data_IF_354623756031
#
_entry.id   IF_354623756031
#
_cell.length_a   1.000
_cell.length_b   1.000
_cell.length_c   1.000
_cell.angle_alpha   90.00
_cell.angle_beta   90.00
_cell.angle_gamma   90.00
#
_symmetry.space_group_name_H-M   'P 1'
#
loop_
_entity.id
_entity.type
_entity.pdbx_description
1 polymer ?
#
# COMPACT_ATOMS: atom_id res chain seq x y z
N UNK A 1 17.70 -10.74 2.00
CA UNK A 1 17.78 -10.29 2.92
C UNK A 1 18.19 -10.91 4.33
N UNK A 2 17.45 -12.49 4.65
CA UNK A 2 18.41 -13.17 5.31
C UNK A 2 19.28 -13.33 5.82
N UNK A 3 20.55 -13.64 4.70
CA UNK A 3 21.99 -13.71 5.20
C UNK A 3 22.48 -13.00 5.82
N UNK A 4 22.06 -11.48 5.10
CA UNK A 4 22.52 -10.26 5.95
C UNK A 4 21.79 -9.99 7.66
N UNK A 5 20.82 -10.40 7.81
CA UNK A 5 20.34 -10.72 8.98
C UNK A 5 21.03 -11.57 10.17
N UNK A 6 21.39 -12.72 9.47
CA UNK A 6 21.99 -13.64 9.79
C UNK A 6 23.44 -13.26 10.33
N UNK A 7 24.06 -12.62 9.36
CA UNK A 7 25.52 -12.26 9.72
C UNK A 7 25.65 -11.02 11.10
N UNK A 8 24.43 -10.15 10.75
CA UNK A 8 24.17 -8.93 11.70
C UNK A 8 23.91 -10.19 13.18
N UNK A 9 23.34 -10.91 13.54
CA UNK A 9 22.87 -11.40 14.20
C UNK A 9 24.71 -12.39 15.13
N UNK A 10 24.92 -12.78 14.28
CA UNK A 10 26.69 -13.31 14.38
C UNK A 10 27.82 -12.57 14.92
N UNK A 11 27.54 -11.26 14.20
CA UNK A 11 28.93 -10.32 14.53
C UNK A 11 28.53 -9.64 16.06
N UNK A 12 26.65 -9.46 16.32
CA UNK A 12 26.65 -9.25 17.64
C UNK A 12 26.32 -9.82 19.14
N UNK A 13 25.80 -11.09 18.70
CA UNK A 13 25.82 -12.17 19.81
C UNK A 13 26.78 -13.12 19.90
N UNK A 14 27.77 -13.66 18.21
CA UNK A 14 28.68 -14.48 18.38
C UNK A 14 27.87 -15.87 18.63
N UNK A 15 26.72 -15.93 18.03
CA UNK A 15 25.82 -17.19 17.75
C UNK A 15 25.52 -17.11 16.43
N UNK A 16 25.89 -17.78 15.46
CA UNK A 16 25.35 -18.11 14.56
C UNK A 16 23.57 -18.41 13.98
N UNK A 17 23.09 -18.08 13.19
CA UNK A 17 21.89 -18.56 13.32
C UNK A 17 21.05 -18.95 11.79
N UNK A 18 20.53 -19.88 11.17
CA UNK A 18 20.20 -20.20 9.79
C UNK A 18 18.89 -19.19 9.53
N UNK A 19 19.63 -18.94 7.74
CA UNK A 19 18.62 -18.16 7.28
C UNK A 19 17.32 -18.78 7.20
N UNK A 20 17.18 -20.72 7.19
CA UNK A 20 16.02 -21.11 7.64
C UNK A 20 14.94 -21.23 9.10
N UNK A 21 15.33 -20.62 9.92
CA UNK A 21 15.42 -20.29 11.03
C UNK A 21 14.78 -18.96 10.84
N UNK A 22 15.11 -18.05 10.56
CA UNK A 22 14.92 -16.53 10.66
C UNK A 22 13.56 -16.45 9.62
N UNK A 23 13.70 -17.34 8.10
CA UNK A 23 12.39 -17.87 7.70
C UNK A 23 11.17 -18.20 8.39
N UNK A 24 11.42 -19.26 9.42
CA UNK A 24 10.23 -19.81 10.55
C UNK A 24 9.94 -18.74 11.24
N UNK A 25 10.64 -17.66 11.91
CA UNK A 25 10.36 -17.00 12.66
C UNK A 25 9.53 -15.84 11.82
N UNK A 26 9.52 -15.48 10.83
CA UNK A 26 8.38 -14.56 10.19
C UNK A 26 7.68 -14.82 10.02
N UNK A 27 7.81 -16.43 9.36
CA UNK A 27 6.24 -17.29 9.12
C UNK A 27 5.53 -17.61 10.03
N UNK A 28 5.77 -17.66 11.75
CA UNK A 28 5.32 -17.42 12.90
C UNK A 28 4.88 -16.36 13.15
N UNK A 29 5.56 -15.36 13.15
CA UNK A 29 4.96 -13.47 13.52
C UNK A 29 3.81 -13.29 12.49
N UNK A 30 4.24 -13.96 11.14
CA UNK A 30 2.67 -13.81 10.19
C UNK A 30 1.51 -14.93 10.52
N UNK A 31 1.51 -15.60 11.42
CA UNK A 31 0.53 -16.44 11.70
C UNK A 31 -0.07 -15.94 13.01
N UNK A 32 0.47 -15.51 13.85
CA UNK A 32 0.26 -14.93 15.22
C UNK A 32 -0.77 -13.71 14.67
N UNK A 33 -0.86 -13.21 13.48
CA UNK A 33 -1.05 -11.79 13.31
C UNK A 33 -2.15 -12.16 12.31
N UNK A 34 -2.93 -13.17 12.43
CA UNK A 34 -3.65 -13.32 11.19
C UNK A 34 -5.13 -12.64 11.54
N UNK A 35 -5.44 -13.29 12.85
CA UNK A 35 -6.63 -12.38 13.26
C UNK A 35 -6.49 -10.97 13.24
N UNK A 36 -5.58 -10.23 13.55
CA UNK A 36 -5.33 -9.20 13.57
C UNK A 36 -5.67 -8.28 12.32
N UNK A 37 -5.77 -8.63 11.03
CA UNK A 37 -5.89 -8.55 9.63
C UNK A 37 -7.52 -8.69 9.42
N UNK A 38 -8.20 -9.20 10.09
CA UNK A 38 -9.93 -9.28 10.32
C UNK A 38 -10.14 -7.61 11.24
N UNK A 39 -9.37 -7.50 12.25
CA UNK A 39 -9.77 -5.79 12.78
C UNK A 39 -8.96 -4.95 12.27
N UNK A 40 -7.98 -5.18 11.57
CA UNK A 40 -7.67 -4.18 10.61
C UNK A 40 -8.92 -3.73 9.25
N UNK A 41 -9.04 -4.36 8.51
CA UNK A 41 -10.36 -4.65 7.49
C UNK A 41 -11.47 -4.16 7.94
N UNK A 42 -12.06 -4.15 9.14
CA UNK A 42 -13.29 -4.00 9.26
C UNK A 42 -13.06 -2.68 10.14
N UNK A 43 -11.84 -1.88 10.83
CA UNK A 43 -11.67 -0.59 11.47
C UNK A 43 -11.34 0.11 10.04
N UNK A 44 -10.94 -0.67 9.02
CA UNK A 44 -10.43 0.30 7.27
C UNK A 44 -11.81 0.68 6.59
N UNK A 45 -13.40 -0.50 6.94
CA UNK A 45 -14.50 -0.04 6.43
C UNK A 45 -15.44 0.64 7.15
N UNK A 46 -15.17 0.87 7.93
CA UNK A 46 -16.08 1.26 9.08
C UNK A 46 -15.50 2.99 9.51
N UNK A 47 -14.54 3.35 8.71
CA UNK A 47 -13.53 4.19 8.47
C UNK A 47 -14.42 5.56 7.52
N UNK A 48 -14.40 6.76 8.04
CA UNK A 48 -14.97 7.87 7.23
C UNK A 48 -14.20 8.40 5.50
N UNK A 49 -13.01 8.28 5.85
CA UNK A 49 -11.89 8.50 4.49
C UNK A 49 -10.68 7.19 5.04
N UNK A 50 -10.75 6.84 3.86
CA UNK A 50 -10.03 5.52 3.36
C UNK A 50 -8.90 5.80 2.07
N UNK A 51 -7.48 6.20 2.38
CA UNK A 51 -6.76 6.79 1.23
C UNK A 51 -6.17 5.11 0.92
N UNK A 52 -6.07 5.17 -0.35
CA UNK A 52 -6.13 4.46 -1.45
C UNK A 52 -5.29 4.48 -2.23
N UNK A 53 -4.07 3.32 -2.68
CA UNK A 53 -3.27 3.49 -3.79
C UNK A 53 -2.52 2.15 -4.30
N UNK A 54 -1.58 2.42 -5.23
CA UNK A 54 -0.88 0.98 -5.96
C UNK A 54 1.01 1.43 -6.38
N UNK A 55 1.06 -0.02 -5.80
CA UNK A 55 2.85 0.47 -5.93
C UNK A 55 3.17 -1.08 -6.35
N UNK A 56 4.14 -1.14 -7.87
CA UNK A 56 4.49 -2.21 -8.60
C UNK A 56 5.21 -2.76 -7.35
N UNK A 57 5.61 -3.90 -7.37
CA UNK A 57 6.79 -4.53 -6.54
C UNK A 57 7.18 -5.82 -8.06
N UNK A 58 8.70 -6.85 -7.81
CA UNK A 58 8.65 -7.83 -7.74
C UNK A 58 8.32 -9.13 -6.95
N UNK A 59 7.48 -10.40 -7.14
CA UNK A 59 7.19 -11.66 -6.75
C UNK A 59 7.90 -12.60 -7.29
N UNK A 60 9.11 -13.15 -6.98
CA UNK A 60 9.14 -14.33 -7.88
C UNK A 60 10.07 -13.94 -9.46
N UNK A 61 10.56 -12.67 -9.31
CA UNK A 61 10.77 -11.98 -10.58
C UNK A 61 9.71 -11.42 -11.40
N UNK A 62 8.24 -11.80 -11.39
CA UNK A 62 7.13 -11.54 -12.10
C UNK A 62 6.54 -9.90 -11.62
N UNK A 63 6.40 -9.17 -12.52
CA UNK A 63 5.26 -7.40 -11.99
C UNK A 63 4.49 -8.27 -11.09
N UNK A 64 4.20 -7.60 -10.10
CA UNK A 64 2.88 -7.74 -8.77
C UNK A 64 2.87 -6.00 -8.99
N UNK A 65 1.51 -5.90 -8.35
CA UNK A 65 1.00 -4.59 -7.70
C UNK A 65 0.66 -5.42 -5.96
N UNK A 66 1.47 -3.91 -5.25
CA UNK A 66 0.90 -3.98 -3.79
C UNK A 66 -0.50 -3.10 -4.15
N UNK A 67 -1.29 -3.33 -3.38
CA UNK A 67 -2.58 -2.76 -3.17
C UNK A 67 -2.47 -2.26 -1.59
N UNK A 68 -3.14 -0.68 -1.76
CA UNK A 68 -3.23 0.46 -0.34
C UNK A 68 -4.50 0.62 0.06
N UNK A 69 -4.65 0.01 1.30
CA UNK A 69 -5.77 0.76 1.84
C UNK A 69 -5.50 0.90 3.56
N UNK A 70 -5.58 2.26 3.36
CA UNK A 70 -4.93 2.64 4.71
C UNK A 70 -5.84 4.29 5.38
N UNK A 71 -5.60 4.60 6.63
CA UNK A 71 -6.21 5.55 7.11
C UNK A 71 -4.94 5.97 7.97
N UNK A 72 -4.61 6.96 9.15
CA UNK A 72 -4.13 7.49 9.96
C UNK A 72 -3.24 6.07 10.92
N UNK A 73 -4.02 5.38 11.34
CA UNK A 73 -3.86 4.09 12.57
C UNK A 73 -3.84 2.95 11.77
N UNK A 74 -4.20 2.27 10.90
CA UNK A 74 -4.46 0.99 10.33
C UNK A 74 -3.82 0.92 8.28
N UNK A 75 -3.61 0.36 7.99
CA UNK A 75 -2.86 -0.42 6.93
C UNK A 75 -2.78 -1.54 6.62
N UNK A 76 -3.75 -1.62 5.22
CA UNK A 76 -3.92 -3.11 5.13
C UNK A 76 -3.25 -2.98 3.58
N UNK A 77 -2.27 -4.28 3.05
CA UNK A 77 -1.47 -4.34 1.73
C UNK A 77 -1.58 -5.56 1.39
N UNK A 78 -2.35 -5.57 0.00
CA UNK A 78 -2.82 -6.80 0.10
C UNK A 78 -1.36 -6.81 -1.83
N UNK A 79 -0.90 -7.65 -1.84
CA UNK A 79 -0.41 -8.15 -3.62
C UNK A 79 -1.14 -8.96 -4.23
N UNK A 80 -1.42 -8.37 -5.83
CA UNK A 80 -1.66 -8.81 -6.52
C UNK A 80 -1.25 -8.99 -8.12
N UNK A 81 -1.38 -9.75 -8.95
CA UNK A 81 -0.69 -10.19 -9.89
C UNK A 81 -0.98 -8.63 -10.87
N UNK A 82 -2.78 -8.33 -10.92
CA UNK A 82 -3.22 -7.11 -11.57
C UNK A 82 -3.13 -5.40 -10.73
N UNK A 83 -3.32 -5.03 -11.32
CA UNK A 83 -3.43 -3.26 -10.84
C UNK A 83 -4.66 -3.25 -10.96
N UNK A 84 -5.22 -3.48 -11.76
CA UNK A 84 -6.53 -2.57 -11.52
C UNK A 84 -8.01 -3.78 -11.27
N UNK A 85 -9.39 -2.77 -11.49
CA UNK A 85 -10.56 -3.66 -11.01
C UNK A 85 -10.30 -4.73 -10.47
N UNK A 86 -10.14 -5.69 -11.29
CA UNK A 86 -9.90 -7.40 -10.91
C UNK A 86 -9.03 -7.59 -9.42
N UNK A 87 -8.21 -6.92 -9.16
CA UNK A 87 -7.60 -7.12 -7.94
C UNK A 87 -7.74 -6.57 -6.82
N UNK A 88 -8.73 -5.11 -6.68
CA UNK A 88 -9.81 -4.39 -6.10
C UNK A 88 -10.60 -5.09 -6.08
N UNK A 89 -11.07 -6.00 -6.46
CA UNK A 89 -12.69 -6.86 -6.08
C UNK A 89 -12.35 -8.07 -5.69
N UNK A 90 -11.16 -8.46 -6.11
CA UNK A 90 -10.85 -9.72 -5.46
C UNK A 90 -10.38 -9.88 -4.20
N UNK A 91 -9.58 -8.51 -3.97
CA UNK A 91 -9.40 -8.29 -2.50
C UNK A 91 -10.41 -8.04 -1.44
N UNK A 92 -11.09 -7.51 -2.07
CA UNK A 92 -12.55 -7.11 -1.49
C UNK A 92 -13.10 -6.01 -1.06
N UNK A 93 -12.05 -5.24 -0.19
CA UNK A 93 -12.63 -4.34 0.38
C UNK A 93 -13.04 -3.24 0.03
N UNK A 94 -12.41 -2.90 -1.37
CA UNK A 94 -12.98 -1.61 -2.14
C UNK A 94 -14.62 -1.70 -2.24
N UNK A 95 -15.14 -2.69 -2.73
CA UNK A 95 -16.34 -2.95 -3.39
C UNK A 95 -17.53 -3.02 -1.93
N UNK A 96 -16.60 -2.63 -0.72
CA UNK A 96 -17.59 -3.11 0.57
C UNK A 96 -17.82 -1.62 1.17
N UNK A 97 -16.96 -0.60 0.36
CA UNK A 97 -16.19 0.59 1.33
C UNK A 97 -18.09 1.80 0.85
N UNK A 98 -18.20 1.99 1.36
CA UNK A 98 -19.37 3.31 1.37
C UNK A 98 -18.77 5.04 2.22
N UNK A 99 -17.81 4.98 2.56
CA UNK A 99 -17.34 6.48 2.72
C UNK A 99 -16.40 7.21 2.32
N UNK A 100 -15.37 7.64 2.47
CA UNK A 100 -14.97 8.64 1.37
C UNK A 100 -13.72 8.32 0.73
N UNK A 101 -12.89 7.73 -0.29
CA UNK A 101 -12.07 7.24 -0.33
C UNK A 101 -11.42 8.09 -1.28
N UNK A 102 -10.46 8.50 -1.02
CA UNK A 102 -9.30 9.57 -1.05
C UNK A 102 -7.98 8.45 -2.00
N UNK A 103 -7.72 9.25 -3.31
CA UNK A 103 -7.21 8.39 -4.38
C UNK A 103 -6.56 9.47 -5.22
N UNK A 104 -5.42 8.99 -6.52
CA UNK A 104 -4.62 9.75 -7.09
C UNK A 104 -5.31 9.60 -8.69
N UNK A 105 -6.89 10.01 -8.76
CA UNK A 105 -7.58 9.66 -9.74
C UNK A 105 -7.66 8.42 -10.37
N UNK A 106 -6.50 7.64 -10.08
CA UNK A 106 -6.70 6.57 -11.25
C UNK A 106 -7.94 5.54 -11.66
N UNK A 107 -7.82 5.80 -12.71
CA UNK A 107 -9.07 5.03 -13.30
C UNK A 107 -9.99 4.05 -13.08
N UNK A 108 -9.25 3.21 -12.19
CA UNK A 108 -10.26 1.86 -11.33
C UNK A 108 -11.39 2.77 -10.41
N UNK A 109 -10.78 3.44 -9.52
CA UNK A 109 -11.12 4.16 -8.33
C UNK A 109 -12.66 4.39 -8.50
N UNK A 110 -12.88 4.84 -9.47
CA UNK A 110 -14.37 6.19 -9.73
C UNK A 110 -15.55 4.91 -10.03
N UNK A 111 -15.18 3.90 -10.26
CA UNK A 111 -15.86 2.57 -10.37
C UNK A 111 -17.17 2.29 -9.55
N UNK A 112 -15.75 2.54 -8.50
CA UNK A 112 -17.01 1.85 -6.76
C UNK A 112 -17.61 3.48 -6.27
N UNK A 113 -18.82 3.37 -7.05
CA UNK A 113 -19.92 4.25 -6.89
C UNK A 113 -20.27 4.39 -5.94
N UNK A 114 -20.50 3.68 -4.63
CA UNK A 114 -20.80 3.42 -3.42
C UNK A 114 -20.29 4.45 -2.54
N UNK A 115 -19.18 4.87 -2.79
CA UNK A 115 -18.12 5.76 -2.20
C UNK A 115 -18.34 6.74 -2.56
N UNK A 116 -18.46 7.84 -1.87
CA UNK A 116 -17.76 8.89 -2.45
C UNK A 116 -16.21 9.25 -2.23
N UNK A 117 -16.04 10.28 -3.33
CA UNK A 117 -14.49 10.37 -4.11
C UNK A 117 -14.06 11.72 -3.49
N UNK A 118 -12.70 11.81 -3.25
CA UNK A 118 -11.49 12.77 -3.03
C UNK A 118 -10.18 12.97 -3.43
N UNK A 119 -9.94 13.31 -4.29
CA UNK A 119 -8.30 13.55 -4.48
C UNK A 119 -7.13 14.29 -3.83
N UNK A 120 -6.36 12.68 -4.06
CA UNK A 120 -5.11 13.11 -2.79
C UNK A 120 -4.25 14.41 -2.97
N UNK A 121 -4.30 15.45 -2.25
CA UNK A 121 -3.35 17.05 -2.72
C UNK A 121 -1.56 16.30 -3.06
N UNK A 122 -1.58 15.54 -2.47
CA UNK A 122 0.33 14.74 -2.40
C UNK A 122 0.55 14.70 -3.60
N UNK A 123 -0.49 13.95 -4.30
CA UNK A 123 -0.45 13.35 -5.64
C UNK A 123 -0.38 14.35 -6.55
N UNK A 124 -1.44 15.39 -6.85
CA UNK A 124 -1.70 16.44 -7.12
C UNK A 124 -0.14 17.44 -7.14
N UNK A 125 0.36 17.38 -6.06
CA UNK A 125 1.28 18.39 -5.91
C UNK A 125 2.78 17.77 -6.66
N UNK A 126 2.93 16.30 -6.66
CA UNK A 126 4.03 15.79 -7.13
C UNK A 126 4.28 15.77 -8.97
N UNK A 127 2.32 15.86 -9.15
CA UNK A 127 2.23 15.77 -10.81
C UNK A 127 2.74 17.61 -11.25
N UNK A 128 2.44 18.34 -10.36
CA UNK A 128 2.55 20.15 -10.51
C UNK A 128 4.43 19.92 -10.22
N UNK A 129 4.96 19.42 -9.89
CA UNK A 129 6.45 19.60 -9.51
C UNK A 129 7.05 18.51 -10.67
N UNK A 130 6.27 17.54 -11.49
CA UNK A 130 6.61 17.25 -12.39
C UNK A 130 6.44 17.95 -13.76
N UNK A 131 5.50 18.40 -13.73
CA UNK A 131 5.21 19.43 -14.84
C UNK A 131 6.44 21.01 -14.43
N UNK A 132 6.47 21.51 -13.77
CA UNK A 132 7.91 22.09 -13.44
C UNK A 132 8.96 21.65 -13.59
N UNK A 133 9.02 20.89 -13.53
CA UNK A 133 10.47 20.07 -13.55
C UNK A 133 10.40 20.22 -15.75
N UNK A 134 9.27 20.06 -15.82
CA UNK A 134 9.33 19.49 -17.95
C UNK A 134 9.10 20.97 -18.00
N UNK A 135 9.49 22.20 -17.54
CA UNK A 135 9.78 23.56 -17.59
C UNK A 135 7.94 24.18 -18.21
N UNK A 136 7.01 23.46 -17.75
CA UNK A 136 5.93 24.27 -17.83
C UNK A 136 5.39 25.69 -16.36
N UNK A 137 5.79 26.55 -16.62
CA UNK A 137 5.75 27.95 -16.10
C UNK A 137 4.01 27.77 -14.73
N UNK A 138 3.32 27.55 -15.73
CA UNK A 138 2.19 27.62 -15.22
C UNK A 138 1.80 26.88 -13.87
N UNK A 139 2.62 25.46 -13.60
CA UNK A 139 2.50 24.30 -12.33
C UNK A 139 2.93 24.89 -11.29
N UNK A 140 4.03 25.69 -11.85
CA UNK A 140 4.59 26.51 -10.70
C UNK A 140 3.86 27.23 -9.62
N UNK A 141 3.17 28.49 -11.32
CA UNK A 141 1.85 29.30 -10.11
C UNK A 141 0.61 28.63 -9.30
N UNK A 142 0.27 27.53 -9.89
CA UNK A 142 -0.91 26.58 -8.84
C UNK A 142 -0.01 26.19 -7.61
N UNK A 143 1.32 25.67 -7.35
CA UNK A 143 1.97 24.58 -6.51
C UNK A 143 2.08 26.03 -5.64
N UNK A 144 2.44 27.21 -5.28
CA UNK A 144 2.75 28.40 -4.48
C UNK A 144 1.21 29.24 -4.22
N UNK A 145 0.57 28.37 -3.50
CA UNK A 145 -0.65 29.24 -2.39
C UNK A 145 -0.60 29.33 -1.11
#
# INVERSE_FOLDING_TARGET
PYNRLSDTIEALYQHSISTGTLANIVKRGREALESNMDIIEDSLLESNILHVDETSLRINGQLAWVHVACTSRYTYLAPHASRGKKATDEIGMLPRYEGTMMHDAFGTYPQYTHATHALCHAHHLRELKGFSEQGHTWATRITTV
#
